data_IF_376090409909
#
_entry.id   IF_376090409909
#
_cell.length_a   1.000
_cell.length_b   1.000
_cell.length_c   1.000
_cell.angle_alpha   90.00
_cell.angle_beta   90.00
_cell.angle_gamma   90.00
#
_symmetry.space_group_name_H-M   'P 1'
#
loop_
_entity.id
_entity.type
_entity.pdbx_description
1 polymer ?
#
# COMPACT_ATOMS: atom_id res chain seq x y z
N UNK A 1 10.08 19.78 0.53
CA UNK A 1 10.56 20.43 -0.86
C UNK A 1 9.65 21.59 -0.60
N UNK A 2 10.15 22.73 -0.47
CA UNK A 2 9.79 24.38 -0.73
C UNK A 2 9.18 24.72 -2.27
N UNK A 3 7.76 24.79 -2.60
CA UNK A 3 7.53 25.01 -3.63
C UNK A 3 7.16 26.54 -3.98
N UNK A 4 7.55 27.22 -4.28
CA UNK A 4 8.02 28.82 -5.20
C UNK A 4 6.17 28.84 -4.83
N UNK A 5 5.43 29.59 -4.65
CA UNK A 5 3.79 30.16 -4.80
C UNK A 5 3.94 31.80 -4.88
N UNK A 6 3.11 32.22 -5.96
CA UNK A 6 3.06 33.60 -6.51
C UNK A 6 2.14 34.23 -6.55
N UNK A 7 0.90 33.65 -6.89
CA UNK A 7 -0.28 34.50 -6.85
C UNK A 7 -0.66 35.15 -5.51
N UNK A 8 -2.26 35.85 -5.82
CA UNK A 8 -2.70 36.45 -4.27
C UNK A 8 -2.49 35.48 -3.34
N UNK A 9 -3.14 34.22 -3.41
CA UNK A 9 -3.23 33.27 -2.02
C UNK A 9 -2.22 32.74 -1.48
N UNK A 10 -0.58 33.15 -1.91
CA UNK A 10 0.21 32.37 -1.41
C UNK A 10 0.69 32.41 0.27
N UNK A 11 0.44 33.48 0.59
CA UNK A 11 0.50 33.95 2.27
C UNK A 11 -0.58 32.95 2.96
N UNK A 12 -1.73 32.51 2.62
CA UNK A 12 -2.57 31.46 2.85
C UNK A 12 -2.41 29.99 2.51
N UNK A 13 -1.56 29.88 1.14
CA UNK A 13 -1.01 28.89 1.63
C UNK A 13 0.06 28.68 2.25
N UNK A 14 1.39 29.23 2.32
CA UNK A 14 2.26 29.15 3.43
C UNK A 14 1.75 29.17 4.93
N UNK A 15 0.67 29.81 4.98
CA UNK A 15 0.21 29.38 6.59
C UNK A 15 -0.34 28.31 6.37
N UNK A 16 -1.03 27.71 5.40
CA UNK A 16 -1.89 26.13 5.75
C UNK A 16 -0.74 25.08 5.44
N UNK A 17 0.45 25.42 4.91
CA UNK A 17 1.30 24.28 5.06
C UNK A 17 2.25 24.35 6.11
N UNK A 18 2.53 25.27 6.90
CA UNK A 18 3.34 25.36 8.34
C UNK A 18 2.42 24.63 8.97
N UNK A 19 1.23 25.19 9.47
CA UNK A 19 0.16 24.73 10.10
C UNK A 19 0.40 22.97 9.74
N UNK A 20 0.41 22.68 8.95
CA UNK A 20 0.49 20.98 8.75
C UNK A 20 1.70 20.26 8.74
N UNK A 21 2.37 21.04 8.74
CA UNK A 21 4.14 20.81 9.30
C UNK A 21 4.35 20.69 10.64
N UNK A 22 3.44 21.83 11.61
CA UNK A 22 3.44 21.57 12.91
C UNK A 22 2.91 20.58 13.71
N UNK A 23 1.73 20.10 13.05
CA UNK A 23 0.91 18.86 13.23
C UNK A 23 1.91 17.66 12.78
N UNK A 24 3.22 17.83 12.27
CA UNK A 24 3.77 16.37 12.08
C UNK A 24 3.47 15.72 10.73
N UNK A 25 2.39 17.06 9.40
CA UNK A 25 2.18 16.47 8.46
C UNK A 25 3.14 16.13 7.18
N UNK A 26 3.82 15.60 6.59
CA UNK A 26 4.71 16.12 5.23
C UNK A 26 3.79 17.15 4.02
N UNK A 27 3.06 16.92 4.14
CA UNK A 27 2.20 17.51 3.35
C UNK A 27 2.28 18.06 1.68
N UNK A 28 3.46 17.02 1.27
CA UNK A 28 4.42 17.32 0.19
C UNK A 28 3.24 17.50 -1.37
N UNK A 29 2.32 16.76 -1.57
CA UNK A 29 1.61 16.06 -2.40
C UNK A 29 0.76 17.33 -2.54
N UNK A 30 0.06 17.77 -1.45
CA UNK A 30 -1.09 18.75 -1.31
C UNK A 30 -0.31 20.11 -1.50
N UNK A 31 0.63 20.08 -1.05
CA UNK A 31 1.32 21.58 -1.27
C UNK A 31 1.89 21.58 -3.20
N UNK A 32 2.31 20.68 -3.98
CA UNK A 32 2.01 20.59 -5.21
C UNK A 32 0.69 20.81 -5.81
N UNK A 33 -0.17 20.24 -5.42
CA UNK A 33 -1.29 20.60 -5.94
C UNK A 33 -1.91 22.13 -5.56
N UNK A 34 -1.76 22.66 -4.28
CA UNK A 34 -1.82 24.07 -4.29
C UNK A 34 -0.90 25.08 -4.92
N UNK A 35 0.45 24.59 -5.52
CA UNK A 35 0.96 25.05 -6.18
C UNK A 35 0.25 25.20 -7.65
N UNK A 36 -0.02 24.62 -8.50
CA UNK A 36 -1.21 23.99 -9.64
C UNK A 36 -1.69 25.26 -9.38
N UNK A 37 -2.90 24.94 -8.01
CA UNK A 37 -3.85 25.98 -7.88
C UNK A 37 -3.49 27.19 -7.87
N UNK A 38 -2.46 27.64 -7.23
CA UNK A 38 -1.68 29.12 -7.46
C UNK A 38 -1.16 29.77 -9.50
N UNK A 39 -1.11 28.37 -9.32
CA UNK A 39 -1.02 28.89 -11.15
C UNK A 39 -2.16 29.39 -11.82
N UNK A 40 -2.93 28.48 -11.24
CA UNK A 40 -4.20 28.46 -12.84
C UNK A 40 -5.04 29.50 -11.66
N UNK A 41 -4.86 29.82 -10.60
CA UNK A 41 -5.16 31.59 -10.25
C UNK A 41 -4.99 32.71 -10.88
N UNK A 42 -3.30 33.02 -11.02
CA UNK A 42 -3.02 33.53 -11.43
C UNK A 42 -3.40 33.85 -13.04
N UNK A 43 -3.36 32.51 -13.73
CA UNK A 43 -3.60 32.47 -15.04
C UNK A 43 -5.10 32.58 -15.29
N UNK A 44 -5.83 32.61 -14.67
CA UNK A 44 -7.65 32.67 -14.85
C UNK A 44 -8.43 33.91 -14.10
N UNK A 45 -7.86 34.04 -13.18
CA UNK A 45 -7.98 35.35 -11.98
C UNK A 45 -7.12 36.33 -11.19
N UNK A 46 -6.26 36.98 -12.06
CA UNK A 46 -5.25 37.84 -11.83
C UNK A 46 -5.28 38.76 -11.02
N UNK A 47 -6.70 39.02 -11.02
CA UNK A 47 -7.40 39.91 -10.00
C UNK A 47 -8.27 39.86 -8.86
N UNK A 48 -8.10 38.28 -8.86
CA UNK A 48 -8.70 37.55 -7.73
C UNK A 48 -8.14 37.82 -6.51
N UNK A 49 -8.50 38.52 -5.29
CA UNK A 49 -7.98 38.16 -3.74
C UNK A 49 -8.90 37.79 -2.99
N UNK A 50 -9.89 37.03 -3.58
CA UNK A 50 -10.88 36.40 -2.53
C UNK A 50 -11.11 35.06 -3.28
N UNK A 51 -10.71 34.06 -2.22
CA UNK A 51 -11.19 32.81 -2.48
C UNK A 51 -12.75 32.50 -2.88
N UNK A 52 -13.55 32.87 -4.01
CA UNK A 52 -15.25 33.02 -4.68
C UNK A 52 -15.57 32.04 -4.69
N UNK A 53 -16.75 31.60 -5.08
CA UNK A 53 -17.70 30.44 -5.85
C UNK A 53 -17.06 30.02 -7.44
N UNK A 54 -16.33 31.42 -8.12
CA UNK A 54 -16.31 31.20 -9.30
C UNK A 54 -15.13 30.14 -9.34
N UNK A 55 -13.97 30.82 -8.58
CA UNK A 55 -12.67 30.42 -8.12
C UNK A 55 -12.33 29.33 -8.10
N UNK A 56 -13.15 28.78 -6.92
CA UNK A 56 -13.09 27.53 -6.51
C UNK A 56 -13.98 26.73 -7.22
N UNK A 57 -15.26 26.72 -7.89
CA UNK A 57 -15.68 25.82 -8.74
C UNK A 57 -15.14 25.36 -10.14
N UNK A 58 -14.76 27.06 -10.64
CA UNK A 58 -13.91 26.77 -12.14
C UNK A 58 -12.53 25.23 -12.14
N UNK A 59 -12.06 25.45 -10.62
CA UNK A 59 -10.95 24.63 -10.70
C UNK A 59 -11.62 23.37 -10.15
N UNK A 60 -12.97 22.94 -10.18
CA UNK A 60 -13.79 22.01 -10.30
C UNK A 60 -14.13 21.00 -11.48
N UNK A 61 -13.66 21.37 -12.51
CA UNK A 61 -13.60 21.45 -14.01
C UNK A 61 -13.12 19.79 -14.23
N UNK A 62 -13.91 19.16 -14.88
CA UNK A 62 -12.90 17.81 -14.87
C UNK A 62 -11.87 18.65 -16.14
N UNK A 63 -10.63 18.23 -15.91
CA UNK A 63 -9.19 17.94 -17.11
C UNK A 63 -9.82 16.63 -18.17
N UNK A 64 -9.34 17.15 -19.60
CA UNK A 64 -9.48 15.84 -20.18
C UNK A 64 -8.71 14.79 -19.75
N UNK A 65 -8.91 13.14 -19.90
CA UNK A 65 -8.69 12.08 -19.26
C UNK A 65 -8.59 12.32 -17.55
N UNK A 66 -9.22 13.18 -17.08
CA UNK A 66 -9.45 13.08 -15.94
C UNK A 66 -10.27 12.47 -14.72
N UNK A 67 -10.03 10.95 -14.22
CA UNK A 67 -11.41 10.56 -13.47
C UNK A 67 -11.61 10.87 -12.17
N UNK A 68 -12.69 10.61 -12.19
CA UNK A 68 -13.19 11.69 -10.64
C UNK A 68 -12.87 11.29 -9.25
N UNK A 69 -11.67 10.35 -8.95
CA UNK A 69 -10.98 10.07 -8.05
C UNK A 69 -9.62 10.83 -8.13
N UNK A 70 -9.25 11.17 -8.98
CA UNK A 70 -8.14 12.14 -9.67
C UNK A 70 -8.72 13.86 -9.29
N UNK A 71 -10.10 14.07 -9.43
CA UNK A 71 -10.58 15.44 -9.46
C UNK A 71 -10.63 15.49 -7.74
N UNK A 72 -11.44 14.38 -7.42
CA UNK A 72 -11.23 14.54 -5.73
C UNK A 72 -9.94 14.69 -4.93
N UNK A 73 -8.69 14.01 -5.69
CA UNK A 73 -7.71 14.49 -4.92
C UNK A 73 -6.96 15.71 -5.19
N UNK A 74 -7.45 16.23 -6.53
CA UNK A 74 -6.65 17.62 -6.78
C UNK A 74 -7.89 19.00 -5.66
N UNK A 75 -9.14 18.42 -5.87
CA UNK A 75 -10.08 19.73 -5.05
C UNK A 75 -9.53 19.47 -2.96
N UNK A 76 -9.24 18.01 -2.86
CA UNK A 76 -9.24 18.18 -1.26
C UNK A 76 -8.08 19.34 -0.65
N UNK A 77 -6.78 19.36 -1.52
CA UNK A 77 -6.57 20.61 -0.61
C UNK A 77 -6.51 22.08 -0.74
N UNK A 78 -7.24 22.47 -1.80
CA UNK A 78 -8.01 23.88 -1.76
C UNK A 78 -9.34 24.11 -1.12
N UNK A 79 -9.94 22.99 -1.19
CA UNK A 79 -11.02 22.58 0.15
C UNK A 79 -10.27 22.98 1.64
N UNK A 80 -9.43 22.72 1.83
CA UNK A 80 -8.60 22.77 3.31
C UNK A 80 -8.08 24.19 3.57
N UNK A 81 -7.21 24.65 1.86
CA UNK A 81 -7.21 25.71 2.09
C UNK A 81 -8.23 26.87 2.28
N UNK A 82 -9.67 26.81 1.54
CA UNK A 82 -10.53 27.49 2.28
C UNK A 82 -11.20 27.19 3.19
N UNK A 83 -10.68 26.05 4.21
CA UNK A 83 -11.41 25.96 5.37
C UNK A 83 -10.03 26.71 6.68
N UNK A 84 -8.86 26.76 5.98
CA UNK A 84 -7.87 27.65 6.85
C UNK A 84 -8.10 28.93 6.75
N UNK A 85 -8.67 29.59 5.61
CA UNK A 85 -8.48 31.43 5.09
C UNK A 85 -9.99 31.20 6.29
N UNK A 86 -11.15 29.84 5.94
CA UNK A 86 -12.03 31.08 6.97
C UNK A 86 -12.05 30.77 8.72
N UNK A 87 -11.40 29.54 9.25
CA UNK A 87 -10.69 29.79 10.54
C UNK A 87 -9.69 30.90 10.90
N UNK A 88 -8.86 31.40 10.12
CA UNK A 88 -8.15 32.56 10.48
C UNK A 88 -9.32 34.45 10.15
N UNK A 89 -10.29 33.95 9.64
CA UNK A 89 -11.46 34.87 9.45
C UNK A 89 -11.44 35.52 7.94
N UNK A 90 -10.83 34.88 7.39
CA UNK A 90 -10.94 35.12 5.78
C UNK A 90 -11.79 34.34 4.85
N UNK A 91 -12.74 35.08 4.30
CA UNK A 91 -14.07 34.52 4.01
C UNK A 91 -13.75 33.55 2.47
N UNK A 92 -13.83 32.57 2.11
CA UNK A 92 -13.70 31.71 1.23
C UNK A 92 -14.63 30.50 0.82
N UNK A 93 -14.85 30.11 -0.04
CA UNK A 93 -15.83 29.69 -0.51
C UNK A 93 -15.45 28.11 -0.67
N UNK A 94 -15.97 27.24 0.29
CA UNK A 94 -15.59 25.92 0.58
C UNK A 94 -16.60 25.14 -0.26
N UNK A 95 -15.55 24.26 -0.96
CA UNK A 95 -15.99 23.65 -2.22
C UNK A 95 -16.73 22.01 -1.30
N UNK A 96 -18.26 21.99 -2.25
CA UNK A 96 -19.14 21.09 -0.89
C UNK A 96 -18.59 19.68 -1.37
N UNK A 97 -19.04 19.04 0.02
CA UNK A 97 -18.06 17.46 -0.07
C UNK A 97 -19.13 16.69 -1.32
N UNK A 98 -19.85 16.77 -1.74
CA UNK A 98 -20.46 16.04 -2.60
C UNK A 98 -19.66 16.53 -4.21
N UNK A 99 -18.73 17.53 -4.03
CA UNK A 99 -18.24 17.53 -5.53
C UNK A 99 -16.90 16.51 -5.65
N UNK A 100 -16.23 15.48 -6.23
CA UNK A 100 -17.37 15.07 -7.41
C UNK A 100 -18.50 14.82 -6.93
N UNK A 101 -19.60 14.24 -7.85
CA UNK A 101 -20.94 13.67 -7.74
C UNK A 101 -20.60 12.39 -7.20
N UNK A 102 -20.01 11.66 -8.04
CA UNK A 102 -19.47 10.35 -8.43
C UNK A 102 -18.57 10.12 -8.28
N UNK A 103 -17.97 9.14 -6.96
CA UNK A 103 -16.38 8.53 -6.61
C UNK A 103 -16.58 6.96 -7.32
N UNK A 104 -15.82 6.54 -8.15
CA UNK A 104 -15.51 5.07 -8.13
C UNK A 104 -14.84 4.78 -7.10
N UNK A 105 -15.02 3.77 -6.35
CA UNK A 105 -14.95 2.58 -5.55
C UNK A 105 -14.13 1.84 -6.70
N UNK A 106 -12.98 1.57 -5.84
CA UNK A 106 -12.00 0.48 -6.17
C UNK A 106 -12.61 -0.38 -5.69
N UNK A 107 -12.68 -1.95 -6.46
CA UNK A 107 -12.94 -2.83 -6.08
C UNK A 107 -11.61 -3.89 -6.35
N UNK A 108 -11.08 -4.37 -5.03
CA UNK A 108 -9.62 -5.16 -5.42
C UNK A 108 -9.48 -6.26 -5.92
N UNK A 109 -8.96 -6.75 -6.87
CA UNK A 109 -8.60 -8.02 -7.24
C UNK A 109 -8.25 -9.13 -6.42
N UNK A 110 -8.70 -10.36 -5.65
CA UNK A 110 -8.74 -11.08 -5.04
C UNK A 110 -7.69 -12.55 -5.71
N UNK A 111 -6.55 -12.34 -5.70
CA UNK A 111 -5.80 -13.79 -6.44
C UNK A 111 -6.24 -14.87 -6.30
N UNK A 112 -6.93 -15.47 -6.74
CA UNK A 112 -7.00 -17.30 -6.72
C UNK A 112 -5.49 -17.72 -6.61
N UNK A 113 -5.66 -19.23 -6.22
CA UNK A 113 -4.24 -19.97 -6.12
C UNK A 113 -3.92 -20.15 -7.40
N UNK A 114 -4.69 -20.31 -8.71
CA UNK A 114 -3.54 -20.74 -9.94
C UNK A 114 -3.13 -19.17 -10.70
N UNK A 115 -3.60 -18.19 -10.32
CA UNK A 115 -2.86 -16.65 -10.43
C UNK A 115 -1.79 -16.65 -10.12
N UNK A 116 -1.58 -17.00 -8.45
CA UNK A 116 -0.35 -16.94 -7.62
C UNK A 116 0.25 -17.86 -8.04
N UNK A 117 0.18 -19.02 -8.34
CA UNK A 117 1.51 -20.48 -9.13
C UNK A 117 2.07 -19.30 -9.79
N UNK A 118 0.87 -19.40 -11.07
CA UNK A 118 1.27 -18.95 -12.06
C UNK A 118 2.63 -17.45 -11.89
N UNK A 119 1.95 -16.56 -11.48
CA UNK A 119 2.53 -15.34 -11.21
C UNK A 119 4.02 -16.08 -10.33
N UNK A 120 4.09 -16.45 -9.05
CA UNK A 120 5.37 -16.87 -8.82
C UNK A 120 6.11 -17.41 -9.58
N UNK A 121 5.56 -18.38 -10.34
CA UNK A 121 6.52 -19.56 -11.64
C UNK A 121 6.88 -18.55 -12.58
N UNK A 122 6.35 -17.79 -12.90
CA UNK A 122 6.95 -16.47 -13.85
C UNK A 122 7.80 -15.80 -13.24
N UNK A 123 7.93 -15.40 -12.07
CA UNK A 123 8.52 -14.12 -11.53
C UNK A 123 10.11 -15.26 -11.28
N UNK A 124 10.04 -16.64 -10.67
CA UNK A 124 11.04 -17.33 -10.38
C UNK A 124 12.17 -18.06 -11.85
N UNK A 125 11.38 -17.30 -12.46
CA UNK A 125 12.23 -17.87 -13.93
C UNK A 125 13.04 -16.78 -14.79
N UNK A 126 12.47 -15.68 -13.51
CA UNK A 126 13.73 -13.97 -14.03
C UNK A 126 14.91 -14.57 -14.17
N UNK A 127 15.02 -13.92 -15.36
CA UNK A 127 16.95 -14.24 -15.81
C UNK A 127 17.85 -12.84 -15.14
N UNK A 128 19.20 -13.36 -14.52
CA UNK A 128 19.75 -12.33 -14.44
C UNK A 128 20.02 -10.93 -15.81
N UNK A 129 20.54 -10.10 -15.64
CA UNK A 129 20.64 -9.11 -16.24
C UNK A 129 21.97 -8.35 -15.62
N UNK A 130 22.78 -8.30 -16.55
CA UNK A 130 24.46 -7.07 -16.45
C UNK A 130 23.67 -5.62 -16.01
N UNK A 131 22.32 -4.99 -16.56
CA UNK A 131 21.96 -3.70 -15.81
C UNK A 131 21.58 -3.61 -14.99
N UNK A 132 21.01 -4.83 -14.57
CA UNK A 132 20.68 -4.91 -12.65
C UNK A 132 20.91 -5.98 -12.07
N UNK A 133 22.00 -5.96 -11.83
CA UNK A 133 22.77 -7.07 -11.02
C UNK A 133 22.07 -7.62 -9.98
N UNK A 134 21.86 -8.87 -9.60
CA UNK A 134 20.74 -8.94 -8.35
C UNK A 134 19.48 -9.26 -8.41
N UNK A 135 18.63 -8.54 -9.58
CA UNK A 135 17.42 -8.12 -9.67
C UNK A 135 16.36 -9.48 -9.60
N UNK A 136 16.92 -10.30 -10.45
CA UNK A 136 16.22 -12.34 -10.34
C UNK A 136 16.29 -12.61 -9.04
N UNK A 137 17.47 -12.40 -8.13
CA UNK A 137 17.39 -12.39 -6.53
C UNK A 137 16.30 -11.75 -5.87
N UNK A 138 16.16 -10.34 -5.88
CA UNK A 138 14.87 -9.28 -5.61
C UNK A 138 13.41 -9.72 -5.72
N UNK A 139 13.24 -10.35 -7.03
CA UNK A 139 11.71 -9.91 -7.37
C UNK A 139 11.29 -11.19 -6.79
N UNK A 140 12.05 -12.53 -6.58
CA UNK A 140 11.16 -13.61 -6.05
C UNK A 140 10.70 -13.38 -5.06
N UNK A 141 11.90 -13.36 -4.02
CA UNK A 141 11.30 -13.02 -2.67
C UNK A 141 10.94 -11.77 -1.94
N UNK A 142 10.81 -10.55 -2.99
CA UNK A 142 9.85 -9.07 -2.23
C UNK A 142 8.74 -9.55 -2.60
N UNK A 143 8.04 -10.19 -3.42
CA UNK A 143 6.25 -10.42 -4.12
C UNK A 143 6.13 -11.50 -3.33
N UNK A 144 7.16 -12.24 -2.62
CA UNK A 144 6.78 -13.49 -1.62
C UNK A 144 6.53 -12.63 -0.10
N UNK A 145 6.95 -11.55 0.12
CA UNK A 145 6.98 -11.14 1.10
C UNK A 145 5.83 -10.44 1.43
N UNK A 146 5.70 -9.49 -0.18
CA UNK A 146 4.45 -8.73 -0.23
C UNK A 146 2.80 -9.52 0.20
N UNK A 147 2.95 -10.57 -0.13
CA UNK A 147 1.84 -11.74 -0.26
C UNK A 147 1.73 -12.96 1.17
N UNK A 148 2.80 -12.93 1.31
CA UNK A 148 2.73 -14.02 2.69
C UNK A 148 2.82 -13.54 3.75
N UNK A 149 3.35 -11.83 3.89
CA UNK A 149 3.07 -10.91 5.20
C UNK A 149 2.61 -10.32 4.98
N UNK A 150 1.54 -9.86 3.94
CA UNK A 150 0.82 -8.63 3.57
C UNK A 150 1.01 -7.10 3.65
N UNK A 151 2.37 -6.92 3.35
CA UNK A 151 3.24 -5.99 3.58
C UNK A 151 2.62 -4.72 2.32
N UNK A 152 2.86 -3.80 2.78
CA UNK A 152 2.69 -2.41 1.49
C UNK A 152 4.07 -2.64 1.22
N UNK A 153 3.45 -2.08 -0.81
CA UNK A 153 4.68 -2.02 -1.27
C UNK A 153 6.13 -0.66 -0.87
N UNK A 154 5.59 0.09 -0.03
CA UNK A 154 6.29 0.84 0.22
C UNK A 154 7.46 0.23 1.53
N UNK A 155 6.32 -0.59 2.13
CA UNK A 155 6.98 -1.44 3.62
C UNK A 155 8.31 -2.34 3.05
N UNK A 156 8.06 -3.16 1.68
CA UNK A 156 8.89 -3.87 1.13
C UNK A 156 9.86 -3.21 0.52
N UNK A 157 9.83 -2.38 -0.22
CA UNK A 157 10.73 -1.33 -0.85
C UNK A 157 11.78 -0.88 0.05
N UNK A 158 11.14 -0.18 1.60
CA UNK A 158 12.40 0.59 2.12
C UNK A 158 12.39 -0.52 3.50
N UNK A 159 13.12 -1.50 3.43
CA UNK A 159 13.08 -2.65 4.51
C UNK A 159 14.49 -2.54 4.06
N UNK A 160 15.60 -1.89 5.59
CA UNK A 160 16.60 -2.01 5.66
C UNK A 160 17.13 -3.42 5.92
N UNK A 161 18.39 -3.95 6.48
CA UNK A 161 18.91 -4.91 6.33
C UNK A 161 18.45 -4.99 7.80
N UNK A 162 18.80 -3.94 8.70
CA UNK A 162 19.00 -4.24 10.02
C UNK A 162 17.09 -4.55 10.73
N UNK A 163 16.07 -4.26 10.00
CA UNK A 163 14.87 -4.63 10.07
C UNK A 163 14.28 -6.03 9.99
N UNK A 164 15.24 -6.48 9.82
CA UNK A 164 15.31 -8.10 9.39
C UNK A 164 15.66 -8.82 10.80
N UNK A 165 15.64 -9.55 11.73
CA UNK A 165 16.01 -10.54 12.70
C UNK A 165 15.83 -11.92 12.10
N UNK A 166 16.48 -12.54 11.06
CA UNK A 166 17.09 -13.91 10.65
C UNK A 166 16.94 -15.02 11.60
N UNK A 167 17.30 -14.89 12.80
CA UNK A 167 17.54 -16.00 14.30
C UNK A 167 15.57 -15.83 14.55
N UNK A 168 14.91 -14.71 14.87
CA UNK A 168 14.11 -14.55 15.53
C UNK A 168 12.82 -14.62 14.86
N UNK A 169 13.16 -14.41 13.12
CA UNK A 169 12.28 -15.18 12.06
C UNK A 169 11.16 -13.80 12.03
N UNK A 170 11.61 -12.60 12.18
CA UNK A 170 10.45 -11.45 12.80
C UNK A 170 11.49 -10.42 11.92
N UNK A 171 10.63 -9.41 11.32
CA UNK A 171 10.77 -8.26 10.43
C UNK A 171 9.65 -6.64 10.78
N UNK A 172 10.96 -5.93 10.96
CA UNK A 172 10.09 -4.47 12.07
C UNK A 172 9.72 -3.40 11.03
N UNK A 173 8.67 -3.00 10.96
CA UNK A 173 8.21 -2.34 9.77
C UNK A 173 8.17 -1.11 10.42
N UNK A 174 8.76 0.10 9.95
CA UNK A 174 8.83 0.96 10.87
C UNK A 174 7.82 2.46 10.09
N UNK A 175 7.51 3.21 10.80
CA UNK A 175 6.50 4.15 10.46
C UNK A 175 5.47 4.12 9.52
N UNK A 176 4.45 2.90 9.71
CA UNK A 176 3.68 2.46 8.53
C UNK A 176 2.60 3.50 8.83
N UNK A 177 1.92 3.28 7.92
CA UNK A 177 0.56 4.49 7.47
C UNK A 177 -0.29 4.83 9.26
N UNK A 178 -0.20 6.13 9.24
CA UNK A 178 -0.59 6.81 11.03
C UNK A 178 0.57 6.60 11.89
N UNK A 179 1.72 6.41 11.51
CA UNK A 179 3.35 6.62 12.45
C UNK A 179 3.25 5.32 13.18
N UNK A 180 2.47 4.01 13.10
CA UNK A 180 2.58 3.17 13.72
C UNK A 180 3.91 2.23 13.59
N UNK A 181 4.37 1.30 14.36
CA UNK A 181 5.65 0.70 14.08
C UNK A 181 4.76 -0.87 14.27
N UNK A 182 5.32 -1.91 13.66
CA UNK A 182 4.48 -3.43 13.97
C UNK A 182 6.02 -3.96 13.78
N UNK A 183 5.86 -5.37 14.76
CA UNK A 183 6.55 -6.70 14.05
C UNK A 183 5.43 -7.43 13.17
N UNK A 184 6.71 -8.55 12.35
CA UNK A 184 5.89 -9.28 11.29
C UNK A 184 6.56 -11.06 12.01
N UNK A 185 6.16 -11.88 12.07
CA UNK A 185 6.66 -12.89 12.17
C UNK A 185 6.05 -13.18 10.78
N UNK A 186 8.07 -13.79 10.59
CA UNK A 186 8.03 -15.03 8.93
C UNK A 186 7.65 -15.98 9.32
N UNK A 187 6.66 -16.99 8.53
CA UNK A 187 6.87 -18.68 8.24
C UNK A 187 8.05 -19.31 8.26
N UNK A 188 8.47 -20.40 8.57
CA UNK A 188 9.46 -21.30 8.00
C UNK A 188 10.06 -20.92 6.99
N UNK A 189 9.58 -21.32 6.29
CA UNK A 189 9.21 -20.63 4.67
C UNK A 189 9.54 -19.90 3.80
N UNK A 190 9.06 -18.24 4.72
CA UNK A 190 9.85 -17.61 4.25
C UNK A 190 10.80 -17.15 4.67
N UNK A 191 11.08 -17.86 6.22
CA UNK A 191 12.45 -16.87 6.46
C UNK A 191 13.62 -17.95 6.22
N UNK A 192 13.28 -19.02 5.61
CA UNK A 192 14.55 -19.87 5.30
C UNK A 192 14.89 -18.94 3.63
N UNK A 193 13.67 -18.64 3.13
CA UNK A 193 13.74 -18.06 1.42
C UNK A 193 14.56 -16.86 1.78
N UNK A 194 14.16 -15.81 2.56
CA UNK A 194 15.19 -14.51 3.59
C UNK A 194 16.42 -14.94 3.43
N UNK A 195 16.75 -15.99 4.42
CA UNK A 195 18.11 -16.36 4.39
C UNK A 195 19.15 -16.85 3.50
N UNK A 196 18.39 -17.80 2.52
CA UNK A 196 19.04 -18.19 1.37
C UNK A 196 18.93 -16.78 0.21
N UNK A 197 18.35 -16.32 0.14
CA UNK A 197 17.87 -14.55 -0.52
C UNK A 197 19.50 -13.71 0.15
N UNK A 198 19.67 -13.79 1.31
CA UNK A 198 20.75 -12.85 1.97
C UNK A 198 22.29 -13.11 1.70
N UNK A 199 22.20 -14.39 1.50
CA UNK A 199 23.02 -15.13 1.45
C UNK A 199 23.64 -15.30 -0.05
N UNK A 200 22.45 -15.00 -0.87
CA UNK A 200 23.11 -15.03 -2.44
C UNK A 200 23.17 -13.63 -2.89
N UNK A 201 22.61 -12.48 -2.53
CA UNK A 201 22.71 -11.01 -3.11
C UNK A 201 23.94 -10.34 -2.56
N UNK A 202 24.49 -11.03 -1.25
CA UNK A 202 26.06 -10.32 -0.29
C UNK A 202 27.01 -10.04 -1.61
N UNK A 203 27.25 -11.25 -2.34
CA UNK A 203 28.73 -10.62 -3.39
C UNK A 203 28.01 -9.71 -3.71
N UNK A 204 27.28 -8.85 -4.44
CA UNK A 204 26.41 -8.17 -5.32
C UNK A 204 26.82 -6.94 -4.79
N UNK A 205 26.46 -6.67 -3.53
CA UNK A 205 26.08 -5.38 -2.68
C UNK A 205 26.49 -5.71 -0.84
N UNK A 206 27.77 -5.79 -1.06
CA UNK A 206 28.12 -5.97 0.25
C UNK A 206 27.63 -5.30 1.57
N UNK A 207 28.26 -3.77 1.18
CA UNK A 207 27.55 -3.06 2.03
C UNK A 207 26.36 -2.23 2.11
N UNK A 208 25.43 -3.07 1.40
CA UNK A 208 23.49 -2.40 1.23
C UNK A 208 23.21 -2.30 2.48
N UNK A 209 22.54 -0.76 2.60
CA UNK A 209 21.60 -0.23 3.47
C UNK A 209 19.92 -1.08 3.57
N UNK A 210 19.87 -1.35 1.87
CA UNK A 210 18.29 -1.42 1.85
C UNK A 210 18.62 -3.24 1.56
N UNK A 211 17.41 -4.19 2.49
CA UNK A 211 16.99 -5.38 2.09
C UNK A 211 17.33 -5.50 1.21
N UNK A 212 16.20 -5.28 -0.04
CA UNK A 212 16.13 -5.25 -1.50
C UNK A 212 17.27 -4.14 -2.66
N UNK A 213 18.31 -4.05 -2.46
CA UNK A 213 18.91 -3.14 -3.38
C UNK A 213 18.80 -3.28 -4.29
N UNK A 214 19.25 -1.46 -4.93
CA UNK A 214 19.00 -1.20 -6.28
C UNK A 214 20.29 -1.11 -6.44
N UNK A 215 20.62 -0.84 -8.10
CA UNK A 215 22.17 -0.75 -8.46
C UNK A 215 23.52 0.12 -7.48
N UNK A 216 22.58 0.80 -6.46
CA UNK A 216 23.40 1.60 -5.64
C UNK A 216 23.62 0.64 -4.52
N UNK A 217 22.88 0.12 -4.53
CA UNK A 217 22.82 -0.66 -2.43
C UNK A 217 21.51 0.21 -2.07
N UNK A 218 20.94 1.11 -2.81
CA UNK A 218 19.93 1.70 -1.87
C UNK A 218 18.72 1.23 -2.51
N UNK A 219 17.59 2.31 -1.70
CA UNK A 219 16.15 1.68 -2.19
C UNK A 219 15.73 2.13 -3.44
N UNK A 220 14.96 1.10 -3.91
CA UNK A 220 14.35 1.29 -5.38
C UNK A 220 13.30 2.72 -5.54
N UNK A 221 13.15 3.10 -6.68
CA UNK A 221 11.75 4.21 -7.13
C UNK A 221 10.91 3.58 -6.97
N UNK A 222 9.65 4.35 -6.25
CA UNK A 222 8.56 3.80 -6.09
C UNK A 222 7.38 3.49 -7.18
N UNK A 223 8.12 3.24 -8.64
CA UNK A 223 7.26 2.82 -9.32
C UNK A 223 7.83 1.72 -9.95
N UNK A 224 8.97 1.03 -9.10
CA UNK A 224 9.54 0.00 -9.69
C UNK A 224 8.71 -1.43 -9.27
N UNK A 225 8.55 -1.41 -8.30
CA UNK A 225 7.49 -2.50 -7.99
C UNK A 225 6.47 -3.09 -8.66
N UNK A 226 5.84 -1.78 -9.35
CA UNK A 226 4.30 -1.60 -10.01
C UNK A 226 4.98 -2.18 -11.33
N UNK A 227 5.96 -1.46 -11.99
CA UNK A 227 6.77 -2.06 -13.28
C UNK A 227 6.68 -3.07 -13.22
N UNK A 228 7.59 -4.11 -12.12
CA UNK A 228 7.71 -5.19 -12.30
C UNK A 228 6.31 -6.34 -12.30
N UNK A 229 5.48 -6.00 -11.56
CA UNK A 229 4.35 -6.31 -11.49
C UNK A 229 3.55 -6.55 -12.55
N UNK A 230 3.29 -5.29 -13.28
CA UNK A 230 3.14 -5.39 -14.79
C UNK A 230 3.68 -6.32 -16.06
N UNK A 231 5.48 -6.04 -15.84
CA UNK A 231 6.05 -7.17 -16.57
C UNK A 231 6.06 -8.80 -16.60
N UNK A 232 5.15 -9.00 -15.37
CA UNK A 232 5.24 -10.37 -15.31
C UNK A 232 3.49 -11.19 -15.58
N UNK A 233 2.83 -10.00 -14.68
CA UNK A 233 1.31 -10.21 -14.58
C UNK A 233 0.69 -9.99 -15.99
N UNK A 234 0.74 -9.16 -16.76
CA UNK A 234 0.14 -8.52 -18.15
C UNK A 234 0.38 -9.64 -18.79
N UNK A 235 1.59 -10.93 -18.48
CA UNK A 235 2.20 -11.73 -19.80
C UNK A 235 1.57 -12.74 -19.75
N UNK A 236 0.84 -12.70 -18.19
CA UNK A 236 0.23 -14.47 -17.94
C UNK A 236 -1.26 -14.75 -19.07
N UNK A 237 -1.38 -15.22 -19.21
CA UNK A 237 -2.78 -15.79 -20.16
C UNK A 237 -4.07 -15.54 -19.61
N UNK A 238 -4.05 -15.75 -18.61
CA UNK A 238 -5.15 -15.15 -17.32
C UNK A 238 -5.25 -13.88 -16.88
N UNK A 239 -4.28 -13.27 -17.02
CA UNK A 239 -4.11 -12.07 -16.89
C UNK A 239 -5.30 -10.82 -17.92
N UNK A 240 -5.47 -11.30 -19.02
CA UNK A 240 -6.12 -10.22 -20.00
C UNK A 240 -7.97 -10.55 -19.48
N UNK A 241 -8.22 -11.45 -19.09
CA UNK A 241 -9.41 -12.20 -18.98
C UNK A 241 -10.00 -11.82 -17.71
N UNK A 242 -9.29 -10.45 -16.44
CA UNK A 242 -10.08 -10.25 -15.73
C UNK A 242 -11.29 -8.76 -15.70
N UNK A 243 -12.22 -9.36 -15.99
CA UNK A 243 -13.66 -8.70 -15.98
C UNK A 243 -13.66 -7.58 -14.82
N UNK A 244 -13.12 -6.20 -15.02
CA UNK A 244 -12.95 -5.30 -13.60
C UNK A 244 -11.94 -4.22 -13.81
N UNK A 245 -11.71 -3.91 -12.47
CA UNK A 245 -10.16 -3.26 -12.73
C UNK A 245 -8.99 -3.82 -12.84
N UNK A 246 -7.82 -3.30 -13.00
CA UNK A 246 -6.76 -3.99 -13.50
C UNK A 246 -6.42 -4.68 -12.10
N UNK A 247 -5.58 -6.12 -11.86
CA UNK A 247 -5.03 -6.07 -10.82
C UNK A 247 -3.48 -5.28 -9.99
N UNK A 248 -3.26 -5.14 -9.42
CA UNK A 248 -2.25 -3.95 -8.95
C UNK A 248 -1.33 -4.67 -7.66
N UNK A 249 -0.76 -4.41 -7.30
CA UNK A 249 0.37 -4.89 -6.44
C UNK A 249 -0.08 -5.07 -5.36
N UNK A 250 -0.91 -3.70 -4.61
CA UNK A 250 -1.83 -3.62 -3.37
C UNK A 250 -2.86 -4.95 -3.02
N UNK A 251 -3.07 -5.70 -4.36
CA UNK A 251 -4.28 -6.75 -3.88
C UNK A 251 -3.44 -8.04 -3.51
N UNK A 252 -2.20 -8.35 -3.59
CA UNK A 252 -2.01 -9.09 -2.72
C UNK A 252 -1.86 -9.07 -1.29
N UNK A 253 -2.11 -7.47 -0.83
CA UNK A 253 -2.01 -7.22 1.09
C UNK A 253 -3.95 -7.68 0.79
N UNK A 254 -4.84 -7.08 -0.05
CA UNK A 254 -5.66 -7.27 -0.07
C UNK A 254 -6.37 -9.00 0.12
N UNK A 255 -5.57 -9.90 -1.05
CA UNK A 255 -5.33 -11.11 -0.96
C UNK A 255 -5.36 -12.34 0.36
N UNK A 256 -4.58 -11.32 0.55
CA UNK A 256 -3.63 -11.93 1.84
C UNK A 256 -4.58 -11.78 3.54
N UNK A 257 -5.24 -10.67 3.62
CA UNK A 257 -6.17 -10.53 4.28
C UNK A 257 -7.75 -11.19 4.20
N UNK A 258 -7.87 -11.67 3.04
CA UNK A 258 -8.74 -12.23 2.79
C UNK A 258 -9.42 -13.52 3.03
N UNK A 259 -7.94 -14.02 2.89
CA UNK A 259 -7.75 -15.24 3.10
C UNK A 259 -6.88 -15.87 4.46
N UNK A 260 -6.35 -15.22 5.29
CA UNK A 260 -6.43 -14.90 6.78
C UNK A 260 -8.06 -14.79 7.36
N UNK A 261 -8.51 -14.19 6.69
CA UNK A 261 -10.37 -14.22 7.51
C UNK A 261 -10.63 -15.09 7.25
N UNK A 262 -10.46 -16.13 6.18
CA UNK A 262 -11.00 -17.05 5.84
C UNK A 262 -10.54 -18.38 6.74
N UNK A 263 -9.54 -18.42 7.13
CA UNK A 263 -8.72 -19.31 8.12
C UNK A 263 -9.52 -19.06 9.89
N UNK A 264 -9.27 -17.60 10.03
CA UNK A 264 -9.87 -17.48 11.44
C UNK A 264 -11.36 -17.67 11.22
N UNK A 265 -12.05 -17.61 10.30
CA UNK A 265 -13.66 -17.90 10.15
C UNK A 265 -14.06 -19.11 10.55
N UNK A 266 -13.00 -20.05 9.77
CA UNK A 266 -13.24 -21.69 9.79
C UNK A 266 -12.68 -21.82 11.18
N UNK A 267 -11.62 -21.34 11.41
CA UNK A 267 -11.30 -22.00 13.54
C UNK A 267 -12.41 -21.40 14.31
N UNK A 268 -12.86 -20.17 13.83
CA UNK A 268 -13.96 -19.69 15.20
C UNK A 268 -14.76 -20.75 15.06
N UNK A 269 -15.37 -21.18 13.45
CA UNK A 269 -16.78 -22.08 13.44
C UNK A 269 -16.11 -23.17 14.15
N UNK A 270 -15.16 -23.84 14.13
CA UNK A 270 -14.67 -24.95 14.64
C UNK A 270 -14.86 -25.27 16.15
N UNK A 271 -14.06 -24.27 16.59
CA UNK A 271 -14.17 -23.45 18.06
C UNK A 271 -15.40 -23.86 18.73
N UNK A 272 -16.68 -22.93 18.18
CA UNK A 272 -17.61 -23.07 18.50
C UNK A 272 -18.20 -24.39 18.69
N UNK A 273 -18.06 -25.36 17.60
CA UNK A 273 -18.30 -27.14 17.71
C UNK A 273 -18.13 -27.60 18.50
N UNK A 274 -16.42 -27.40 18.76
CA UNK A 274 -16.23 -28.00 20.18
C UNK A 274 -16.73 -27.38 21.33
N UNK A 275 -16.80 -26.11 21.26
CA UNK A 275 -17.37 -25.48 22.45
C UNK A 275 -19.06 -26.18 22.90
N UNK A 276 -19.89 -26.60 21.70
CA UNK A 276 -21.00 -27.29 21.81
C UNK A 276 -20.84 -28.80 21.99
N UNK A 277 -19.94 -29.25 21.42
CA UNK A 277 -19.47 -30.62 21.88
C UNK A 277 -19.55 -30.56 23.37
N UNK A 278 -18.50 -29.80 24.00
CA UNK A 278 -18.10 -30.02 25.49
C UNK A 278 -19.62 -30.05 26.49
N UNK A 279 -20.53 -29.22 25.84
CA UNK A 279 -21.75 -28.69 26.18
C UNK A 279 -22.75 -30.21 26.82
N UNK A 280 -22.60 -31.01 25.19
CA UNK A 280 -23.21 -32.08 25.14
C UNK A 280 -22.33 -33.58 24.95
N UNK A 281 -21.83 -33.88 26.38
CA UNK A 281 -21.06 -35.19 26.56
C UNK A 281 -21.57 -36.04 25.47
N UNK A 282 -23.20 -36.68 25.14
CA UNK A 282 -22.88 -37.85 24.07
C UNK A 282 -23.16 -37.34 22.64
N UNK A 283 -22.60 -36.69 22.40
CA UNK A 283 -22.32 -36.32 20.76
C UNK A 283 -21.31 -37.06 20.19
N UNK A 284 -21.18 -37.48 19.12
CA UNK A 284 -20.22 -38.00 18.30
C UNK A 284 -19.21 -37.02 17.56
N UNK A 285 -17.79 -36.92 17.93
CA UNK A 285 -17.07 -35.74 17.37
C UNK A 285 -17.40 -35.49 16.00
N UNK A 286 -18.24 -34.40 14.85
CA UNK A 286 -18.06 -33.98 13.71
C UNK A 286 -17.42 -34.37 13.26
N UNK A 287 -17.39 -35.34 12.53
CA UNK A 287 -16.56 -35.73 10.97
C UNK A 287 -15.16 -34.28 10.01
N UNK A 288 -15.56 -33.28 10.43
CA UNK A 288 -14.81 -32.48 9.76
C UNK A 288 -13.63 -32.01 10.85
N UNK A 289 -14.46 -31.65 11.99
CA UNK A 289 -12.91 -31.66 13.54
C UNK A 289 -11.89 -32.66 13.11
N UNK A 290 -12.13 -34.10 12.94
CA UNK A 290 -11.66 -35.26 13.06
C UNK A 290 -10.51 -35.17 12.17
N UNK A 291 -11.13 -34.74 11.43
CA UNK A 291 -10.23 -34.50 9.48
C UNK A 291 -9.20 -33.30 9.54
N UNK A 292 -9.32 -31.87 10.21
CA UNK A 292 -8.59 -30.95 10.46
C UNK A 292 -7.57 -31.49 11.75
N UNK A 293 -7.77 -32.20 13.08
CA UNK A 293 -6.82 -32.25 13.75
C UNK A 293 -6.07 -33.40 13.08
N UNK A 294 -6.35 -34.09 12.19
CA UNK A 294 -5.33 -35.15 11.47
C UNK A 294 -4.83 -34.18 10.58
N UNK A 295 -4.87 -33.21 9.55
CA UNK A 295 -4.43 -32.44 8.95
C UNK A 295 -3.17 -31.39 9.55
N UNK A 296 -3.98 -31.00 10.66
CA UNK A 296 -3.03 -30.06 11.75
C UNK A 296 -1.58 -29.94 12.14
N UNK A 297 -1.10 -31.71 11.44
CA UNK A 297 -0.03 -32.24 11.90
C UNK A 297 0.98 -31.21 10.28
N UNK A 298 0.42 -31.14 9.81
CA UNK A 298 1.55 -30.79 8.74
C UNK A 298 1.08 -29.15 7.96
N UNK A 299 1.82 -28.51 8.35
CA UNK A 299 2.09 -27.13 7.13
C UNK A 299 1.18 -26.10 7.18
N UNK A 300 0.50 -25.55 7.86
CA UNK A 300 0.01 -24.07 8.60
C UNK A 300 0.61 -23.53 9.83
N UNK A 301 1.38 -22.84 9.85
CA UNK A 301 1.93 -21.74 10.90
C UNK A 301 1.01 -20.66 10.66
N UNK A 302 0.52 -20.76 12.22
CA UNK A 302 -0.59 -19.66 12.33
C UNK A 302 0.07 -18.05 12.66
N UNK A 303 -0.09 -17.24 11.93
CA UNK A 303 0.48 -15.80 12.21
C UNK A 303 -0.14 -15.30 13.42
N UNK A 304 0.51 -14.92 14.32
CA UNK A 304 0.30 -14.04 15.14
C UNK A 304 0.62 -13.01 15.25
N UNK A 305 -0.93 -12.00 15.22
CA UNK A 305 -0.54 -10.27 14.71
C UNK A 305 -0.63 -9.93 16.14
N UNK A 306 -0.12 -9.57 17.01
CA UNK A 306 0.16 -8.79 18.41
C UNK A 306 0.36 -7.53 17.80
N UNK A 307 -1.13 -6.99 17.83
CA UNK A 307 -1.14 -5.64 18.48
C UNK A 307 -1.03 -5.26 20.06
N UNK A 308 0.03 -4.30 20.24
CA UNK A 308 0.53 -3.48 21.30
C UNK A 308 -0.53 -2.19 21.12
N UNK A 309 -1.45 -1.97 21.96
CA UNK A 309 -2.50 -1.17 21.98
C UNK A 309 -1.41 -0.03 22.43
#
# INVERSE_FOLDING_TARGET
>A
MNYPYYGNFKMYIHGLIEQKHSLGYPYNTSARILRMFDEYCMKHFPKGHTLNRDIAMGWTSLKDNEYPNGLLRRITPVRQLAKYMNSIGIEAYVIPPKVPKKQIRYVPHIFTGRELSAFFHAIDACQPSPFSPGRHLVIPVLFRLLYCCGMRSSEARLLHTTDLDLEAGTVFIRESKGHKDRILYLSDDVLHLCKVYGKRIRPYYPDRIAFFPNQQGSFYNKSMIGCWFHLYWDNLSGAKKCKGNPARVHDFRHTFSVNLFGVWFNFTRILLKWLTFFQNPGSSLPGEVAHILRNSGSKHSILFINFKS
#
